data_IF_469533651745
#
_entry.id   IF_469533651745
#
_cell.length_a   1.000
_cell.length_b   1.000
_cell.length_c   1.000
_cell.angle_alpha   90.00
_cell.angle_beta   90.00
_cell.angle_gamma   90.00
#
_symmetry.space_group_name_H-M   'P 1'
#
loop_
_entity.id
_entity.type
_entity.pdbx_description
1 polymer ?
#
# COMPACT_ATOMS: atom_id res chain seq x y z
N UNK A 1 5.19 -30.70 10.82
CA UNK A 1 3.82 -30.72 11.26
C UNK A 1 3.39 -29.16 11.52
N UNK A 2 3.19 -28.53 10.16
CA UNK A 2 3.04 -26.76 10.78
C UNK A 2 2.37 -26.61 11.20
N UNK A 3 2.06 -25.34 11.76
CA UNK A 3 1.32 -24.19 11.95
C UNK A 3 2.23 -22.86 12.21
N UNK A 4 2.90 -22.20 11.15
CA UNK A 4 3.32 -21.09 11.64
C UNK A 4 2.04 -19.91 11.44
N UNK A 5 1.66 -19.98 12.93
CA UNK A 5 0.85 -18.19 12.82
C UNK A 5 1.90 -16.77 13.06
N UNK A 6 2.16 -16.58 12.44
CA UNK A 6 2.52 -15.96 12.32
C UNK A 6 1.88 -14.64 11.40
N UNK A 7 1.62 -13.51 12.89
CA UNK A 7 1.32 -11.87 12.18
C UNK A 7 -0.20 -11.87 12.21
N UNK A 8 -1.33 -12.04 13.01
CA UNK A 8 -1.97 -11.05 12.55
C UNK A 8 -2.16 -9.73 14.31
N UNK A 9 -1.15 -9.82 14.86
CA UNK A 9 -1.14 -9.23 16.07
C UNK A 9 -1.06 -7.38 16.04
N UNK A 10 -0.92 -7.25 14.15
CA UNK A 10 -1.33 -5.76 14.30
C UNK A 10 -1.82 -5.02 13.71
N UNK A 11 -2.97 -5.49 13.30
CA UNK A 11 -4.32 -4.62 12.92
C UNK A 11 -5.61 -4.75 13.63
N UNK A 12 -5.50 -5.62 15.25
CA UNK A 12 -6.66 -5.69 15.86
C UNK A 12 -6.17 -5.14 17.54
N UNK A 13 -7.74 -4.31 17.40
CA UNK A 13 -7.46 -3.34 18.91
C UNK A 13 -7.97 -4.05 20.12
N UNK A 14 -8.20 -4.76 20.92
CA UNK A 14 -8.41 -5.11 22.14
C UNK A 14 -8.58 -3.99 23.12
N UNK A 15 -10.33 -3.37 22.94
CA UNK A 15 -11.26 -2.50 24.29
C UNK A 15 -11.84 -3.17 24.91
N UNK A 16 -11.11 -2.71 26.60
CA UNK A 16 -12.14 -3.11 27.64
C UNK A 16 -13.51 -2.16 28.21
N UNK A 17 -14.73 -2.56 27.62
CA UNK A 17 -16.00 -1.84 27.83
C UNK A 17 -16.60 -1.84 29.29
N UNK A 18 -17.18 -1.62 29.53
CA UNK A 18 -18.48 -1.52 30.45
C UNK A 18 -19.82 -1.53 29.68
N UNK A 19 -20.84 -2.62 30.20
CA UNK A 19 -22.14 -2.49 29.69
C UNK A 19 -22.91 -0.93 30.97
N UNK A 20 -23.67 -0.24 29.97
CA UNK A 20 -24.16 0.79 30.88
C UNK A 20 -25.59 0.66 31.34
N UNK A 21 -25.95 -0.78 31.16
CA UNK A 21 -27.53 -0.90 31.23
C UNK A 21 -27.15 -2.08 33.25
N UNK A 22 -26.28 -2.82 32.69
CA UNK A 22 -25.93 -4.06 33.78
C UNK A 22 -24.43 -3.83 34.47
N UNK A 23 -23.57 -2.45 33.89
CA UNK A 23 -22.15 -2.87 34.89
C UNK A 23 -21.12 -3.87 34.52
N UNK A 24 -21.45 -4.87 33.99
CA UNK A 24 -20.72 -5.89 33.71
C UNK A 24 -20.03 -5.68 32.84
N UNK A 25 -18.25 -6.24 32.68
CA UNK A 25 -17.30 -5.96 32.20
C UNK A 25 -17.13 -6.84 30.77
N UNK A 26 -16.68 -6.26 29.64
CA UNK A 26 -16.62 -7.49 28.60
C UNK A 26 -15.25 -6.54 28.03
N UNK A 27 -14.42 -7.34 26.97
CA UNK A 27 -13.82 -7.48 26.00
C UNK A 27 -14.17 -7.53 24.61
N UNK A 28 -14.48 -6.26 23.73
CA UNK A 28 -14.10 -6.06 22.50
C UNK A 28 -12.80 -6.33 21.91
N UNK A 29 -12.86 -7.03 20.50
CA UNK A 29 -11.75 -7.06 19.41
C UNK A 29 -12.73 -6.47 18.42
N UNK A 30 -11.73 -5.31 17.99
CA UNK A 30 -12.00 -4.46 16.91
C UNK A 30 -10.82 -4.58 15.66
N UNK A 31 -11.35 -4.95 14.72
CA UNK A 31 -10.46 -5.25 13.31
C UNK A 31 -10.37 -4.20 12.28
N UNK A 32 -9.13 -3.18 12.04
CA UNK A 32 -9.41 -2.26 10.25
C UNK A 32 -9.74 -3.30 9.59
N UNK A 33 -11.01 -2.95 8.78
CA UNK A 33 -11.42 -3.46 7.56
C UNK A 33 -10.48 -2.71 6.56
N UNK A 34 -9.45 -2.65 6.17
CA UNK A 34 -8.24 -1.77 5.14
C UNK A 34 -9.22 -1.93 3.51
N UNK A 35 -9.17 -1.57 3.19
CA UNK A 35 -9.66 -1.42 1.83
C UNK A 35 -8.58 -0.95 0.93
N UNK A 36 -8.52 -1.27 -0.51
CA UNK A 36 -7.52 -0.80 -1.22
C UNK A 36 -8.06 0.92 -1.95
N UNK A 37 -7.65 1.76 -1.52
CA UNK A 37 -8.77 2.97 -1.94
C UNK A 37 -8.86 3.31 -3.81
N UNK A 38 -9.76 4.12 -4.45
CA UNK A 38 -9.69 3.75 -5.55
C UNK A 38 -9.11 4.73 -6.39
N UNK A 39 -8.75 5.16 -6.91
CA UNK A 39 -7.48 6.11 -7.68
C UNK A 39 -8.62 6.84 -8.84
N UNK A 40 -8.18 8.20 -8.33
CA UNK A 40 -8.60 9.32 -9.18
C UNK A 40 -7.57 9.92 -10.18
N UNK A 41 -7.78 9.82 -11.75
CA UNK A 41 -6.92 9.67 -12.46
C UNK A 41 -7.27 11.53 -12.34
N UNK A 42 -5.85 11.91 -13.31
CA UNK A 42 -5.92 13.63 -14.05
C UNK A 42 -6.90 14.23 -14.54
N UNK A 43 -7.88 12.97 -15.14
CA UNK A 43 -9.23 14.02 -15.76
C UNK A 43 -10.62 13.99 -14.98
N UNK A 44 -9.94 13.06 -13.60
CA UNK A 44 -11.34 12.93 -12.70
C UNK A 44 -11.93 12.18 -12.66
N UNK A 45 -11.75 11.48 -13.81
CA UNK A 45 -12.17 9.69 -13.78
C UNK A 45 -11.49 8.83 -12.68
N UNK A 46 -12.57 7.31 -12.10
CA UNK A 46 -12.31 6.93 -11.11
C UNK A 46 -12.15 5.13 -11.46
N UNK A 47 -11.30 4.81 -11.14
CA UNK A 47 -10.99 3.54 -11.68
C UNK A 47 -10.29 2.60 -9.67
N UNK A 48 -10.72 1.47 -9.89
CA UNK A 48 -10.25 0.71 -8.70
C UNK A 48 -8.66 0.34 -8.99
N UNK A 49 -7.76 0.07 -8.21
CA UNK A 49 -6.67 0.17 -7.52
C UNK A 49 -6.02 -0.95 -8.53
N UNK A 50 -5.17 -1.13 -9.40
CA UNK A 50 -4.96 -2.02 -10.31
C UNK A 50 -3.23 -2.41 -9.89
N UNK A 51 -2.73 -3.84 -9.06
CA UNK A 51 -1.31 -3.78 -8.68
C UNK A 51 -0.66 -4.19 -10.10
N UNK A 52 -1.19 -4.80 -10.67
CA UNK A 52 -0.65 -4.96 -11.96
C UNK A 52 0.07 -4.05 -13.13
N UNK A 53 -0.98 -2.31 -12.74
CA UNK A 53 -0.93 -1.66 -13.49
C UNK A 53 0.13 -0.87 -12.78
N UNK A 54 0.68 -0.89 -11.23
CA UNK A 54 1.69 -0.42 -10.50
C UNK A 54 3.24 -1.45 -11.11
N UNK A 55 3.15 -2.30 -10.62
CA UNK A 55 4.11 -3.01 -11.16
C UNK A 55 4.60 -3.26 -12.46
N UNK A 56 3.86 -2.86 -13.38
CA UNK A 56 3.98 -2.62 -14.51
C UNK A 56 5.17 -1.49 -14.96
N UNK A 57 4.45 -0.25 -14.11
CA UNK A 57 4.84 1.22 -14.47
C UNK A 57 6.33 0.76 -13.27
N UNK A 58 6.59 0.16 -12.52
CA UNK A 58 7.91 0.29 -11.59
C UNK A 58 9.28 -0.35 -12.72
N UNK A 59 8.76 -1.84 -13.65
CA UNK A 59 9.27 -2.40 -14.26
C UNK A 59 9.55 -1.73 -15.78
N UNK A 60 9.04 -1.28 -15.96
CA UNK A 60 9.76 -0.56 -17.46
C UNK A 60 10.30 0.76 -16.62
N UNK A 61 10.28 1.73 -15.70
CA UNK A 61 11.28 2.37 -15.06
C UNK A 61 13.07 1.43 -14.85
N UNK A 62 12.61 0.53 -14.55
CA UNK A 62 13.88 -0.11 -14.11
C UNK A 62 14.41 -1.18 -15.49
N UNK A 63 13.90 -0.88 -16.56
CA UNK A 63 13.92 -1.80 -17.58
C UNK A 63 15.91 -1.47 -17.89
N UNK A 64 16.58 -2.61 -18.10
CA UNK A 64 18.09 -3.07 -18.01
C UNK A 64 18.79 -2.03 -17.19
N UNK A 65 18.10 -2.21 -15.85
CA UNK A 65 18.76 -1.54 -14.50
C UNK A 65 18.84 -3.48 -13.82
N UNK A 66 20.42 -3.46 -12.79
CA UNK A 66 20.81 -4.44 -12.18
C UNK A 66 19.66 -4.58 -11.05
N UNK A 67 18.48 -4.16 -10.79
CA UNK A 67 17.80 -4.48 -9.92
C UNK A 67 17.00 -5.92 -9.58
N UNK A 68 17.17 -6.54 -8.57
CA UNK A 68 16.50 -7.94 -8.40
C UNK A 68 15.08 -8.00 -8.60
N UNK A 69 14.23 -9.20 -8.92
CA UNK A 69 12.95 -9.27 -8.92
C UNK A 69 12.51 -9.08 -7.62
N UNK A 70 12.88 -10.06 -6.49
CA UNK A 70 12.98 -9.54 -5.41
C UNK A 70 12.53 -8.23 -4.39
N UNK A 71 13.51 -7.92 -4.97
CA UNK A 71 13.89 -6.34 -4.35
C UNK A 71 12.84 -5.26 -5.16
N UNK A 72 12.03 -5.75 -6.51
CA UNK A 72 11.05 -5.12 -7.01
C UNK A 72 9.38 -5.09 -6.56
N UNK A 73 9.75 -6.48 -5.89
CA UNK A 73 8.14 -7.00 -5.16
C UNK A 73 8.02 -6.60 -3.93
N UNK A 74 9.16 -6.38 -3.04
CA UNK A 74 9.47 -5.80 -1.24
C UNK A 74 8.53 -4.53 -2.12
N UNK A 75 9.37 -3.54 -3.08
CA UNK A 75 8.80 -1.97 -3.30
C UNK A 75 7.24 -2.36 -3.63
N UNK A 76 6.91 -2.73 -4.21
CA UNK A 76 5.07 -2.88 -4.87
C UNK A 76 4.41 -2.71 -3.49
N UNK A 77 5.08 -4.37 -3.11
CA UNK A 77 4.29 -4.55 -1.66
C UNK A 77 4.36 -3.61 -0.78
N UNK A 78 5.28 -2.82 -0.31
CA UNK A 78 5.68 -1.87 0.49
C UNK A 78 4.71 -0.55 0.15
N UNK A 79 4.94 -0.10 -1.40
CA UNK A 79 3.92 0.71 -1.68
C UNK A 79 2.62 0.46 -1.08
N UNK A 80 1.79 -0.64 -1.60
CA UNK A 80 0.59 -1.61 -1.31
C UNK A 80 0.32 -1.77 0.17
N UNK A 81 1.01 -1.73 0.86
CA UNK A 81 0.78 -1.46 2.57
C UNK A 81 0.75 -0.35 2.84
N UNK A 82 1.76 0.66 2.26
CA UNK A 82 1.67 2.56 2.93
C UNK A 82 0.26 2.92 2.08
N UNK A 83 -0.62 2.74 1.01
CA UNK A 83 -1.60 2.89 0.74
C UNK A 83 -2.68 2.46 1.38
N UNK A 84 -2.50 1.06 1.87
CA UNK A 84 -3.81 0.40 2.72
C UNK A 84 -3.62 1.10 4.05
N UNK A 85 -2.74 1.60 4.54
CA UNK A 85 -2.57 1.68 5.77
C UNK A 85 -3.19 3.63 6.10
N UNK A 86 -3.27 4.01 5.46
CA UNK A 86 -3.78 5.59 4.77
C UNK A 86 -5.09 5.38 5.01
N UNK A 87 -6.39 4.25 5.41
CA UNK A 87 -7.06 3.95 5.23
C UNK A 87 -8.50 5.41 4.48
N UNK A 88 -7.63 5.25 2.88
CA UNK A 88 -8.33 6.42 2.19
C UNK A 88 -9.18 5.50 1.23
N UNK A 89 -10.34 6.49 0.99
CA UNK A 89 -11.51 6.09 0.29
C UNK A 89 -10.62 6.22 -1.45
N UNK A 90 -10.45 7.47 -1.58
CA UNK A 90 -9.50 7.42 -2.77
C UNK A 90 -8.68 8.35 -2.58
N UNK A 91 -7.57 8.10 -3.89
CA UNK A 91 -6.21 8.69 -3.86
C UNK A 91 -5.70 8.97 -5.11
N UNK A 92 -5.41 10.46 -5.13
CA UNK A 92 -4.82 10.81 -6.65
C UNK A 92 -3.87 9.78 -7.15
N UNK A 93 -3.96 9.91 -8.39
CA UNK A 93 -2.89 9.22 -9.37
C UNK A 93 -1.68 9.72 -9.16
N UNK A 94 -1.22 10.62 -8.73
CA UNK A 94 -0.20 11.32 -8.83
C UNK A 94 0.54 11.01 -7.23
N UNK A 95 -0.41 10.93 -6.66
CA UNK A 95 0.22 10.42 -4.78
C UNK A 95 0.72 9.18 -5.18
N UNK A 96 0.10 8.63 -5.97
CA UNK A 96 1.01 7.01 -5.82
C UNK A 96 2.22 7.07 -6.77
N UNK A 97 2.63 7.95 -7.58
CA UNK A 97 3.36 8.51 -8.66
C UNK A 97 4.85 8.67 -8.02
N UNK A 98 4.06 9.30 -6.78
CA UNK A 98 5.37 9.72 -5.90
C UNK A 98 5.85 8.93 -4.63
N UNK A 99 4.62 7.92 -4.70
CA UNK A 99 5.02 6.38 -3.74
C UNK A 99 5.98 5.73 -4.53
N UNK A 100 6.14 5.86 -6.34
CA UNK A 100 6.45 4.96 -6.67
C UNK A 100 8.20 5.85 -6.67
N UNK A 101 8.35 7.10 -6.98
CA UNK A 101 9.32 7.92 -7.50
C UNK A 101 10.76 7.94 -5.72
N UNK A 102 9.73 7.78 -4.78
CA UNK A 102 10.53 7.16 -3.76
C UNK A 102 11.02 5.77 -3.52
N UNK A 103 10.29 5.14 -4.01
CA UNK A 103 10.81 3.54 -4.29
C UNK A 103 11.85 3.41 -5.11
N UNK A 104 11.62 4.11 -6.30
CA UNK A 104 12.78 3.90 -7.44
C UNK A 104 14.24 4.93 -6.51
N UNK A 105 14.31 5.88 -6.35
CA UNK A 105 15.03 6.71 -5.76
C UNK A 105 15.74 6.04 -4.89
N UNK A 106 15.38 4.47 -4.41
CA UNK A 106 15.91 3.97 -3.06
C UNK A 106 16.51 2.66 -4.12
N UNK A 107 16.23 1.86 -4.94
CA UNK A 107 16.17 0.89 -5.75
C UNK A 107 17.20 1.28 -7.08
N UNK A 108 17.10 2.84 -7.34
CA UNK A 108 17.80 2.74 -8.62
C UNK A 108 17.83 4.52 -8.68
N UNK A 109 18.81 5.08 -9.04
CA UNK A 109 19.02 6.55 -9.06
C UNK A 109 18.42 7.01 -10.50
N UNK A 110 19.02 6.44 -12.12
CA UNK A 110 18.90 6.29 -13.33
C UNK A 110 17.16 6.08 -13.62
N UNK A 111 16.43 5.24 -13.08
CA UNK A 111 15.44 4.56 -12.90
C UNK A 111 13.93 5.76 -12.36
N UNK A 112 14.87 6.49 -11.38
CA UNK A 112 14.03 6.99 -10.49
C UNK A 112 14.35 8.75 -11.39
N UNK A 113 15.24 9.18 -12.14
CA UNK A 113 15.49 10.36 -13.00
C UNK A 113 14.31 9.90 -14.12
N UNK A 114 14.44 8.64 -14.88
CA UNK A 114 13.56 8.55 -15.93
C UNK A 114 12.30 8.64 -15.70
N UNK A 115 11.88 7.73 -14.63
CA UNK A 115 10.46 7.81 -14.27
C UNK A 115 10.51 9.39 -13.85
N UNK A 116 10.68 10.58 -13.36
CA UNK A 116 10.14 11.87 -12.76
C UNK A 116 9.82 12.58 -14.37
N UNK A 117 10.65 12.62 -15.36
CA UNK A 117 11.00 12.88 -16.75
C UNK A 117 10.10 12.15 -17.83
N UNK A 118 9.29 11.13 -17.23
CA UNK A 118 7.82 10.65 -17.83
C UNK A 118 6.27 10.92 -17.30
N UNK A 119 6.49 11.34 -15.86
CA UNK A 119 5.32 11.81 -15.06
C UNK A 119 5.38 13.48 -15.27
N UNK A 120 6.00 13.90 -16.11
CA UNK A 120 5.70 15.12 -16.46
C UNK A 120 4.88 15.34 -17.28
#
# INVERSE_FOLDING_TARGET
MTDSRLVADGDQVRRRRQCASCQERFTTYETAELVMPRVVKSDGSRESFNEAKLRAGMLRALEKRPVSAEAIEAAVERIRQTLRARGDREINARDIGESVMQALKTLDHVAYIRFALGVS
#
